data_IF_105588038367
#
_entry.id   IF_105588038367
#
_cell.length_a   1.000
_cell.length_b   1.000
_cell.length_c   1.000
_cell.angle_alpha   90.00
_cell.angle_beta   90.00
_cell.angle_gamma   90.00
#
_symmetry.space_group_name_H-M   'P 1'
#
loop_
_entity.id
_entity.type
_entity.pdbx_description
1 polymer ?
#
# COMPACT_ATOMS: atom_id res chain seq x y z
N UNK A 1 -0.34 15.49 -23.50
CA UNK A 1 0.49 15.73 -22.51
C UNK A 1 1.67 14.85 -21.79
N UNK A 2 2.38 15.76 -20.57
CA UNK A 2 3.50 15.51 -20.42
C UNK A 2 3.30 13.96 -19.76
N UNK A 3 4.36 13.22 -19.94
CA UNK A 3 4.52 12.74 -19.26
C UNK A 3 5.04 12.33 -17.78
N UNK A 4 3.91 11.69 -16.63
CA UNK A 4 4.41 12.05 -15.24
C UNK A 4 6.15 11.69 -14.79
N UNK A 5 6.69 11.08 -15.44
CA UNK A 5 8.40 11.32 -15.17
C UNK A 5 8.84 12.82 -15.54
N UNK A 6 8.52 13.07 -16.96
CA UNK A 6 8.82 14.45 -17.08
C UNK A 6 8.47 15.39 -16.11
N UNK A 7 7.44 15.39 -15.23
CA UNK A 7 6.48 16.57 -14.64
C UNK A 7 7.89 16.25 -12.86
N UNK A 8 7.38 15.23 -12.95
CA UNK A 8 8.71 14.75 -11.73
C UNK A 8 10.06 15.31 -12.01
N UNK A 9 10.64 15.21 -13.24
CA UNK A 9 12.03 15.79 -13.23
C UNK A 9 12.01 16.79 -13.04
N UNK A 10 11.33 18.19 -13.27
CA UNK A 10 10.77 19.56 -13.76
C UNK A 10 10.89 20.04 -12.26
N UNK A 11 9.79 19.33 -11.24
CA UNK A 11 9.50 19.60 -9.55
C UNK A 11 10.68 19.56 -9.04
N UNK A 12 11.34 18.52 -9.41
CA UNK A 12 13.01 18.53 -9.08
C UNK A 12 13.97 19.40 -8.69
N UNK A 13 13.76 19.84 -10.32
CA UNK A 13 14.80 20.49 -10.47
C UNK A 13 14.74 22.06 -10.28
N UNK A 14 13.00 22.39 -10.26
CA UNK A 14 13.12 23.56 -9.40
C UNK A 14 13.30 23.59 -7.93
N UNK A 15 13.01 22.30 -7.39
CA UNK A 15 13.24 22.53 -5.98
C UNK A 15 14.65 22.21 -5.54
N UNK A 16 15.35 21.80 -6.13
CA UNK A 16 16.81 21.42 -5.81
C UNK A 16 17.18 23.00 -6.31
N UNK A 17 17.03 23.70 -7.11
CA UNK A 17 17.19 25.11 -6.91
C UNK A 17 16.75 25.92 -6.51
N UNK A 18 15.85 25.93 -4.89
CA UNK A 18 15.64 26.31 -4.07
C UNK A 18 16.36 25.37 -2.67
N UNK A 19 17.44 24.95 -2.95
CA UNK A 19 18.35 24.19 -1.83
C UNK A 19 17.61 22.97 -0.83
N UNK A 20 17.13 22.45 -1.69
CA UNK A 20 15.70 21.00 -0.53
C UNK A 20 17.82 20.07 -1.33
N UNK A 21 17.10 19.39 -0.06
CA UNK A 21 18.19 17.93 -0.06
C UNK A 21 17.45 16.82 -1.22
N UNK A 22 18.64 16.28 -2.32
CA UNK A 22 17.84 15.32 -2.62
C UNK A 22 16.91 14.07 -2.22
N UNK A 23 17.30 13.82 -0.66
CA UNK A 23 16.82 12.48 -0.07
C UNK A 23 14.57 13.57 0.14
N UNK A 24 15.14 14.63 0.29
CA UNK A 24 13.44 15.46 0.57
C UNK A 24 12.60 15.77 -0.89
N UNK A 25 13.26 15.30 -2.01
CA UNK A 25 12.92 15.14 -3.65
C UNK A 25 11.75 14.42 -3.75
N UNK A 26 10.62 15.12 -4.31
CA UNK A 26 9.58 13.76 -5.18
C UNK A 26 10.29 13.00 -5.83
N UNK A 27 10.04 11.40 -6.37
CA UNK A 27 10.50 10.55 -6.49
C UNK A 27 9.25 10.00 -7.16
N UNK A 28 9.20 9.00 -8.31
CA UNK A 28 8.55 8.28 -9.26
C UNK A 28 9.92 6.86 -9.28
N UNK A 29 9.16 5.84 -8.81
CA UNK A 29 9.75 4.71 -8.96
C UNK A 29 8.87 4.08 -10.29
N UNK A 30 9.28 3.14 -11.72
CA UNK A 30 8.45 3.10 -12.51
C UNK A 30 9.23 1.94 -13.50
N UNK A 31 8.54 0.68 -13.79
CA UNK A 31 8.95 0.01 -15.30
C UNK A 31 7.53 0.30 -15.71
N UNK A 32 8.01 0.11 -17.36
CA UNK A 32 6.66 -0.03 -18.59
C UNK A 32 5.96 -1.00 -18.53
N UNK A 33 6.54 -2.21 -17.34
CA UNK A 33 5.74 -3.63 -16.99
C UNK A 33 4.22 -3.36 -15.97
N UNK A 34 4.46 -2.27 -15.25
CA UNK A 34 3.93 -2.10 -13.96
C UNK A 34 2.28 -1.78 -14.38
N UNK A 35 1.43 -2.55 -14.32
CA UNK A 35 -0.06 -1.92 -14.07
C UNK A 35 -0.93 -1.07 -13.06
N UNK A 36 -0.40 -1.51 -11.80
CA UNK A 36 -0.64 -1.11 -10.61
C UNK A 36 0.18 -0.10 -10.22
N UNK A 37 -0.39 1.01 -9.36
CA UNK A 37 0.43 2.61 -8.53
C UNK A 37 0.33 2.62 -7.35
N UNK A 38 0.93 2.96 -6.74
CA UNK A 38 0.64 3.53 -5.42
C UNK A 38 1.39 4.97 -5.29
N UNK A 39 0.80 5.84 -4.58
CA UNK A 39 0.71 7.09 -4.06
C UNK A 39 1.14 7.59 -2.95
N UNK A 40 2.29 7.64 -2.48
CA UNK A 40 2.46 8.04 -1.19
C UNK A 40 2.85 9.35 -0.68
N UNK A 41 2.02 9.79 0.12
CA UNK A 41 1.92 11.20 1.18
C UNK A 41 2.13 10.93 2.51
N UNK A 42 3.14 12.35 2.13
CA UNK A 42 3.92 12.09 3.90
C UNK A 42 3.05 12.98 4.85
N UNK A 43 3.37 13.06 6.12
CA UNK A 43 2.69 13.53 7.28
C UNK A 43 3.35 15.14 7.19
N UNK A 44 2.67 15.76 8.33
CA UNK A 44 2.50 17.30 8.52
C UNK A 44 4.16 18.04 8.42
N UNK A 45 4.81 17.27 9.08
CA UNK A 45 6.27 17.87 8.68
C UNK A 45 6.78 17.39 8.03
N UNK A 46 6.89 16.61 7.22
CA UNK A 46 7.71 15.48 6.83
C UNK A 46 7.85 15.31 5.26
N UNK A 47 8.56 14.88 4.58
CA UNK A 47 8.80 14.97 3.04
C UNK A 47 8.58 13.44 2.26
N UNK A 48 8.74 13.69 0.88
CA UNK A 48 8.80 12.29 0.64
C UNK A 48 10.18 11.11 1.59
N UNK A 49 10.75 11.60 1.80
CA UNK A 49 12.50 10.79 2.37
C UNK A 49 11.63 9.68 3.52
N UNK A 50 11.12 9.83 4.10
CA UNK A 50 10.51 8.99 5.17
C UNK A 50 9.60 8.05 4.21
N UNK A 51 9.01 8.29 3.32
CA UNK A 51 8.50 7.03 2.17
C UNK A 51 8.86 6.20 1.67
N UNK A 52 10.68 6.54 1.49
CA UNK A 52 11.08 6.13 0.53
C UNK A 52 11.56 5.04 0.55
N UNK A 53 12.11 4.15 2.12
CA UNK A 53 12.20 2.87 2.12
C UNK A 53 10.61 1.94 1.65
N UNK A 54 9.67 2.60 2.43
CA UNK A 54 8.42 1.61 2.12
C UNK A 54 8.11 1.70 1.01
N UNK A 55 8.50 2.95 -0.23
CA UNK A 55 8.62 3.12 -1.92
C UNK A 55 9.15 1.56 -2.66
N UNK A 56 10.70 1.50 -1.46
CA UNK A 56 11.57 0.70 -2.52
C UNK A 56 11.52 -0.69 -2.09
N UNK A 57 10.22 -0.99 -1.07
CA UNK A 57 9.68 -2.36 -0.61
C UNK A 57 8.81 -2.82 -1.55
N UNK A 58 7.44 -1.85 -1.83
CA UNK A 58 6.61 -1.83 -2.68
C UNK A 58 6.92 -1.39 -4.39
N UNK A 59 8.14 -1.30 -4.41
CA UNK A 59 8.87 -1.00 -6.03
C UNK A 59 8.82 -2.64 -6.13
N UNK A 60 9.89 -2.94 -5.25
CA UNK A 60 10.32 -4.57 -5.55
C UNK A 60 9.17 -5.60 -5.80
N UNK A 61 7.64 -5.61 -5.11
CA UNK A 61 6.64 -6.18 -5.45
C UNK A 61 6.09 -5.94 -6.52
N UNK A 62 6.84 -4.99 -7.09
CA UNK A 62 5.66 -4.99 -8.45
C UNK A 62 4.89 -3.99 -8.92
N UNK A 63 5.14 -2.98 -7.96
CA UNK A 63 4.24 -1.77 -7.89
C UNK A 63 4.93 -0.48 -8.77
N UNK A 64 4.55 0.31 -9.40
CA UNK A 64 4.56 2.04 -9.36
C UNK A 64 4.78 2.71 -8.51
N UNK A 65 5.52 3.48 -8.06
CA UNK A 65 5.41 4.28 -6.95
C UNK A 65 5.89 5.77 -7.09
N UNK A 66 4.50 6.59 -6.75
CA UNK A 66 4.96 8.28 -6.51
C UNK A 66 5.00 8.59 -5.10
N UNK A 67 5.79 9.95 -4.68
CA UNK A 67 5.79 10.01 -3.60
C UNK A 67 6.19 12.01 -3.93
N UNK A 68 5.06 12.45 -4.61
CA UNK A 68 5.15 14.01 -4.32
C UNK A 68 5.72 14.56 -2.88
N UNK A 69 6.18 16.12 -3.24
CA UNK A 69 6.62 16.48 -2.00
C UNK A 69 5.13 17.58 -1.92
N UNK A 70 4.27 17.36 -0.81
CA UNK A 70 2.96 17.76 -0.26
C UNK A 70 3.20 19.70 -0.22
N UNK A 71 2.36 20.77 -1.19
CA UNK A 71 3.00 22.26 -1.07
C UNK A 71 2.98 22.71 0.41
N UNK A 72 4.00 23.40 0.18
CA UNK A 72 4.31 24.84 1.34
C UNK A 72 5.66 23.87 1.78
N UNK A 73 5.60 22.18 1.60
CA UNK A 73 6.84 21.40 2.55
C UNK A 73 8.27 21.52 2.27
N UNK A 74 8.60 22.64 1.04
CA UNK A 74 9.88 22.81 0.58
C UNK A 74 10.00 23.97 1.69
N UNK A 75 9.58 24.56 2.10
CA UNK A 75 9.61 25.71 3.20
C UNK A 75 9.13 25.38 4.74
N UNK A 76 9.61 25.09 5.36
CA UNK A 76 8.96 24.48 6.68
C UNK A 76 8.87 25.93 7.46
N UNK A 77 9.42 27.12 7.23
CA UNK A 77 9.13 28.01 7.83
C UNK A 77 8.07 29.06 7.21
N UNK A 78 7.64 29.33 6.12
CA UNK A 78 6.58 29.41 5.71
C UNK A 78 5.41 28.60 6.08
N UNK A 79 5.25 27.39 5.48
CA UNK A 79 4.39 26.33 6.33
C UNK A 79 3.88 26.82 7.72
N UNK A 80 4.92 26.84 8.82
CA UNK A 80 4.52 27.50 9.80
C UNK A 80 3.56 28.75 10.32
N UNK A 81 4.12 29.72 9.40
CA UNK A 81 3.50 30.57 9.29
C UNK A 81 2.17 30.67 9.02
N UNK A 82 1.72 29.53 8.29
CA UNK A 82 0.26 29.39 7.67
C UNK A 82 0.27 29.89 6.55
N UNK A 83 1.06 30.13 5.65
CA UNK A 83 1.00 30.81 3.81
C UNK A 83 0.50 29.36 3.17
N UNK A 84 0.43 27.96 3.67
CA UNK A 84 0.19 27.35 3.10
C UNK A 84 -1.22 25.97 3.50
N UNK A 85 -2.20 26.12 3.07
CA UNK A 85 -3.35 25.54 3.15
C UNK A 85 -3.40 24.23 3.47
N UNK A 86 -4.18 22.88 4.17
CA UNK A 86 -4.16 21.99 4.25
C UNK A 86 -5.07 21.59 2.58
N UNK A 87 -5.86 22.27 2.17
CA UNK A 87 -6.66 22.53 0.64
C UNK A 87 -5.57 22.78 -0.31
N UNK A 88 -4.54 23.08 -0.19
CA UNK A 88 -3.25 23.33 -1.22
C UNK A 88 -2.55 21.78 -1.18
N UNK A 89 -2.35 21.32 -0.01
CA UNK A 89 -1.74 19.96 0.20
C UNK A 89 -2.82 18.98 -0.29
N UNK A 90 -4.09 19.17 -0.39
CA UNK A 90 -5.04 18.34 -0.92
C UNK A 90 -5.29 18.26 -2.33
N UNK A 91 -4.89 19.77 -3.32
CA UNK A 91 -4.51 19.96 -4.44
C UNK A 91 -3.67 19.29 -5.01
N UNK A 92 -2.46 19.55 -4.28
CA UNK A 92 -1.08 19.03 -4.54
C UNK A 92 -1.48 17.24 -4.93
N UNK A 93 -2.01 16.68 -3.48
CA UNK A 93 -1.95 15.34 -4.03
C UNK A 93 -3.27 14.84 -4.87
N UNK A 94 -4.24 15.47 -4.85
CA UNK A 94 -5.23 15.18 -6.22
C UNK A 94 -4.51 15.33 -7.14
N UNK A 95 -3.97 16.06 -8.11
CA UNK A 95 -3.00 16.38 -8.97
C UNK A 95 -2.27 15.17 -9.27
N UNK A 96 -1.75 14.99 -8.12
CA UNK A 96 -0.86 13.73 -8.41
C UNK A 96 -1.25 12.23 -8.40
N UNK A 97 -2.67 12.07 -7.79
CA UNK A 97 -3.72 10.60 -8.30
C UNK A 97 -3.89 10.86 -9.74
N UNK A 98 -4.24 12.28 -9.87
CA UNK A 98 -5.13 12.03 -11.56
C UNK A 98 -3.50 12.11 -12.38
N UNK A 99 -2.51 12.23 -12.66
CA UNK A 99 -0.80 11.96 -12.92
C UNK A 99 -0.88 10.59 -13.33
N UNK A 100 -1.50 9.46 -12.03
CA UNK A 100 -1.01 7.98 -12.02
C UNK A 100 -2.33 7.26 -13.17
N UNK A 101 -3.52 8.21 -12.37
CA UNK A 101 -4.51 7.50 -13.50
C UNK A 101 -4.55 7.37 -15.29
N UNK A 102 -4.04 8.47 -15.14
CA UNK A 102 -3.73 8.74 -16.81
C UNK A 102 -2.87 7.52 -17.84
N UNK A 103 -2.18 7.15 -16.28
CA UNK A 103 -0.86 5.61 -16.65
C UNK A 103 -0.73 4.22 -16.24
N UNK A 104 -1.62 4.49 -15.45
CA UNK A 104 -2.12 3.47 -14.05
C UNK A 104 -3.15 2.92 -14.72
N UNK A 105 -4.04 1.28 -14.45
CA UNK A 105 -4.88 0.81 -14.51
C UNK A 105 -5.33 1.06 -13.02
N UNK A 106 -5.26 0.83 -12.01
CA UNK A 106 -5.00 0.70 -10.79
C UNK A 106 -4.54 1.69 -10.12
N UNK A 107 -5.26 2.76 -9.49
CA UNK A 107 -4.30 2.85 -8.49
C UNK A 107 -4.48 3.14 -6.73
N UNK A 108 -3.14 3.18 -6.14
CA UNK A 108 -3.73 2.79 -4.39
C UNK A 108 -3.24 4.55 -3.87
N UNK A 109 -3.56 5.14 -3.02
CA UNK A 109 -3.24 6.12 -1.89
C UNK A 109 -2.79 5.78 -0.89
N UNK A 110 -1.40 5.90 -0.31
CA UNK A 110 -0.99 5.54 0.45
C UNK A 110 -0.74 6.69 1.67
N UNK A 111 -1.52 6.77 2.61
CA UNK A 111 -0.80 8.28 3.30
C UNK A 111 -0.26 7.79 4.58
N UNK A 112 0.57 8.79 5.41
CA UNK A 112 0.85 8.29 6.81
C UNK A 112 0.26 9.59 7.81
N UNK A 113 0.26 9.82 8.74
CA UNK A 113 -0.41 10.58 9.44
C UNK A 113 -1.57 11.90 8.53
N UNK A 114 -0.92 13.01 8.62
CA UNK A 114 -1.77 14.01 8.03
C UNK A 114 -2.06 13.56 6.03
N UNK A 115 -0.81 13.21 5.67
CA UNK A 115 -1.64 12.37 4.15
C UNK A 115 -2.54 11.06 4.28
N UNK A 116 -2.36 10.45 5.47
CA UNK A 116 -3.45 9.36 5.83
C UNK A 116 -5.01 10.05 5.59
N UNK A 117 -5.12 11.36 6.46
CA UNK A 117 -6.16 12.32 6.36
C UNK A 117 -6.57 12.83 5.26
N UNK A 118 -5.58 13.15 4.34
CA UNK A 118 -5.69 13.35 3.16
C UNK A 118 -6.01 11.77 1.88
N UNK A 119 -5.34 11.08 2.66
CA UNK A 119 -5.84 9.65 1.46
C UNK A 119 -7.49 9.24 2.10
N UNK A 120 -7.63 9.58 2.76
CA UNK A 120 -9.01 9.50 2.85
C UNK A 120 -9.97 10.39 2.46
N UNK A 121 -9.99 11.45 2.49
CA UNK A 121 -10.68 12.76 1.53
C UNK A 121 -10.39 12.41 0.03
N UNK A 122 -9.02 11.95 -0.38
CA UNK A 122 -9.16 11.48 -1.68
C UNK A 122 -9.76 10.26 -2.26
N UNK A 123 -10.14 9.43 -1.22
CA UNK A 123 -11.02 8.55 -1.56
C UNK A 123 -12.36 8.27 -1.33
N UNK A 124 -12.88 9.85 -0.71
CA UNK A 124 -14.15 9.87 -0.58
C UNK A 124 -14.35 10.58 -1.56
N UNK A 125 -13.52 11.86 -2.17
CA UNK A 125 -14.29 12.61 -3.34
C UNK A 125 -13.50 12.38 -4.30
N UNK A 126 -12.63 11.31 -5.05
CA UNK A 126 -12.51 10.97 -5.99
C UNK A 126 -12.55 9.54 -6.10
N UNK A 127 -13.06 9.02 -5.78
CA UNK A 127 -13.33 7.10 -4.69
C UNK A 127 -13.59 6.37 -6.07
N UNK A 128 -14.97 7.11 -6.92
CA UNK A 128 -14.83 6.34 -7.95
C UNK A 128 -14.58 5.30 -8.49
N UNK A 129 -13.23 5.87 -9.04
CA UNK A 129 -11.94 4.93 -10.06
C UNK A 129 -10.94 4.60 -9.09
N UNK A 130 -10.87 4.67 -7.99
CA UNK A 130 -9.65 4.56 -6.70
C UNK A 130 -9.38 3.10 -6.85
N UNK A 131 -8.92 2.00 -6.73
CA UNK A 131 -8.46 1.06 -6.32
C UNK A 131 -8.12 0.98 -4.43
N UNK A 132 -7.48 1.64 -4.20
CA UNK A 132 -8.07 1.81 -2.98
C UNK A 132 -7.27 2.85 -1.70
N UNK A 133 -7.67 2.90 -0.89
CA UNK A 133 -6.86 3.66 0.35
C UNK A 133 -6.15 2.99 1.36
N UNK A 134 -4.84 3.32 1.79
CA UNK A 134 -4.52 2.89 2.90
C UNK A 134 -3.95 3.92 3.91
N UNK A 135 -4.30 3.92 5.13
CA UNK A 135 -3.95 4.96 6.30
C UNK A 135 -3.46 4.33 6.96
N UNK A 136 -1.84 5.18 7.11
CA UNK A 136 -0.72 4.42 8.23
C UNK A 136 -0.93 5.85 9.20
N UNK A 137 -1.37 5.44 10.47
CA UNK A 137 -1.45 6.18 11.53
C UNK A 137 -1.77 7.49 11.10
N UNK A 138 -3.16 7.06 11.11
CA UNK A 138 -4.07 8.30 10.05
C UNK A 138 -5.23 8.82 11.07
N UNK A 139 -4.94 10.46 11.68
CA UNK A 139 -5.78 11.06 12.35
C UNK A 139 -7.26 11.23 11.54
N UNK A 140 -8.11 10.51 12.33
CA UNK A 140 -9.50 10.37 12.00
C UNK A 140 -11.07 10.87 12.89
N UNK A 141 -10.75 11.21 13.43
CA UNK A 141 -11.58 11.92 14.89
C UNK A 141 -10.87 13.45 15.90
N UNK A 142 -11.80 14.30 15.98
CA UNK A 142 -10.90 15.06 16.87
C UNK A 142 -10.56 14.52 18.24
N UNK A 143 -9.75 15.42 18.84
CA UNK A 143 -8.82 14.87 19.58
C UNK A 143 -8.91 16.40 20.51
N UNK A 144 -9.24 16.44 21.32
CA UNK A 144 -9.39 17.63 22.36
C UNK A 144 -8.17 17.72 22.67
N UNK A 145 -7.11 17.13 23.26
CA UNK A 145 -5.54 17.56 23.92
C UNK A 145 -5.25 18.29 22.72
N UNK A 146 -5.25 18.27 21.25
CA UNK A 146 -4.65 19.01 20.03
C UNK A 146 -5.73 20.44 19.86
N UNK A 147 -4.37 21.37 20.68
CA UNK A 147 -4.70 22.55 21.07
C UNK A 147 -3.69 23.47 19.88
N UNK A 148 -3.28 23.37 18.57
CA UNK A 148 -2.31 23.67 17.66
C UNK A 148 -2.53 25.13 17.98
N UNK A 149 -1.00 25.30 18.40
CA UNK A 149 -0.89 26.83 18.93
C UNK A 149 -0.53 27.45 17.11
N UNK A 150 0.72 26.84 16.43
CA UNK A 150 1.41 27.24 15.64
C UNK A 150 0.42 27.18 13.99
N UNK A 151 0.17 28.13 13.11
CA UNK A 151 -1.01 28.29 12.35
C UNK A 151 -1.15 27.04 11.56
N UNK A 152 0.17 26.08 10.54
CA UNK A 152 0.09 25.02 10.31
C UNK A 152 -0.56 23.85 10.52
N UNK A 153 -0.43 23.61 12.33
CA UNK A 153 -1.13 22.63 12.87
C UNK A 153 -2.63 22.40 13.63
N UNK A 154 -2.92 24.07 12.91
CA UNK A 154 -4.28 24.05 12.55
C UNK A 154 -4.83 23.94 11.39
N UNK A 155 -4.46 24.30 10.64
CA UNK A 155 -4.73 23.30 9.15
C UNK A 155 -4.62 21.99 9.13
N UNK A 156 -3.64 21.27 9.36
CA UNK A 156 -3.69 19.88 9.97
C UNK A 156 -4.65 19.53 10.32
N UNK A 157 -4.88 19.99 11.73
CA UNK A 157 -6.22 19.73 12.73
C UNK A 157 -7.95 19.55 11.64
N UNK A 158 -7.91 21.01 10.69
CA UNK A 158 -8.52 21.08 9.87
C UNK A 158 -9.25 19.93 9.02
N UNK A 159 -7.91 19.46 8.35
CA UNK A 159 -7.94 18.10 7.26
C UNK A 159 -8.43 17.06 8.01
N UNK A 160 -8.18 16.91 9.79
CA UNK A 160 -8.39 15.63 10.52
C UNK A 160 -9.68 15.81 10.90
N UNK A 161 -10.54 17.07 10.94
CA UNK A 161 -11.88 17.13 11.28
C UNK A 161 -12.96 16.96 9.65
N UNK A 162 -12.37 17.71 8.38
CA UNK A 162 -12.94 16.86 7.36
C UNK A 162 -13.07 15.38 7.20
N UNK A 163 -11.73 14.51 7.57
CA UNK A 163 -11.49 13.72 6.94
C UNK A 163 -12.71 13.12 8.10
N UNK A 164 -12.37 12.73 9.58
CA UNK A 164 -13.24 12.80 10.38
C UNK A 164 -14.58 12.69 10.10
N UNK A 165 -15.36 13.34 9.50
CA UNK A 165 -16.89 14.02 9.36
C UNK A 165 -17.07 13.43 7.92
N UNK A 166 -16.17 12.91 6.75
CA UNK A 166 -16.27 12.07 5.55
C UNK A 166 -16.15 10.84 5.54
N UNK A 167 -15.19 10.30 6.45
CA UNK A 167 -14.60 8.82 6.44
C UNK A 167 -15.73 7.76 6.30
N UNK A 168 -17.61 8.42 6.88
CA UNK A 168 -18.38 7.48 6.74
C UNK A 168 -19.43 7.46 5.23
N UNK A 169 -18.62 8.13 4.23
CA UNK A 169 -18.61 8.03 2.49
C UNK A 169 -17.41 7.01 1.71
N UNK A 170 -16.80 6.82 2.85
CA UNK A 170 -15.15 6.35 2.06
C UNK A 170 -15.89 4.92 1.41
N UNK A 171 -16.22 4.57 0.60
CA UNK A 171 -16.84 3.26 -0.51
C UNK A 171 -15.56 2.63 -1.21
N UNK A 172 -14.12 3.31 -1.37
CA UNK A 172 -13.46 2.68 -2.16
C UNK A 172 -12.56 1.37 -1.22
N UNK A 173 -12.34 0.50 -1.76
CA UNK A 173 -11.36 -0.67 -0.71
C UNK A 173 -10.09 0.07 0.47
N UNK A 174 -10.56 -0.39 1.39
CA UNK A 174 -9.59 0.12 3.05
C UNK A 174 -9.07 -0.40 3.74
N UNK A 175 -7.55 0.05 3.48
CA UNK A 175 -6.77 -0.45 4.54
C UNK A 175 -6.42 0.18 5.58
N UNK A 176 -7.23 -0.14 6.92
CA UNK A 176 -6.18 0.91 8.06
C UNK A 176 -5.21 0.73 8.78
N UNK A 177 -4.30 1.49 8.93
CA UNK A 177 -3.12 0.26 9.64
C UNK A 177 -2.23 1.71 10.96
N UNK A 178 -2.54 0.80 12.51
CA UNK A 178 -2.01 1.83 13.42
C UNK A 178 -1.35 0.92 14.02
N UNK A 179 -0.34 2.02 15.04
CA UNK A 179 0.51 1.09 16.40
C UNK A 179 -0.55 1.16 17.24
N UNK A 180 -0.57 0.70 18.16
CA UNK A 180 -1.41 0.71 19.84
C UNK A 180 -0.73 1.43 20.42
N UNK A 181 0.53 1.56 20.64
CA UNK A 181 1.33 2.46 21.27
C UNK A 181 1.53 3.61 20.37
N UNK A 182 1.08 3.82 19.75
CA UNK A 182 1.59 5.29 18.87
C UNK A 182 1.24 6.53 20.14
N UNK A 183 2.53 7.25 20.39
CA UNK A 183 2.46 8.28 21.19
C UNK A 183 2.13 9.74 21.06
N UNK A 184 1.61 9.62 19.55
CA UNK A 184 1.42 11.12 18.35
C UNK A 184 -0.19 10.97 17.88
N UNK A 185 -0.25 10.20 17.66
CA UNK A 185 -1.92 9.90 16.87
C UNK A 185 -2.31 8.10 17.90
N UNK A 186 -3.40 8.92 18.98
CA UNK A 186 -4.09 7.46 19.36
C UNK A 186 -4.69 6.37 18.33
N UNK A 187 -4.58 5.29 18.76
CA UNK A 187 -4.95 4.45 18.19
C UNK A 187 -6.76 4.51 18.21
N UNK A 188 -7.58 5.25 18.99
CA UNK A 188 -8.61 5.68 19.06
C UNK A 188 -8.83 6.58 17.54
N UNK A 189 -8.32 7.09 17.07
CA UNK A 189 -8.41 7.58 15.75
C UNK A 189 -8.59 6.48 14.68
N UNK A 190 -7.84 5.19 14.64
CA UNK A 190 -8.31 4.34 13.69
C UNK A 190 -9.49 3.26 14.09
N UNK A 191 -9.02 2.92 15.63
CA UNK A 191 -10.96 2.50 16.36
C UNK A 191 -11.99 3.11 15.89
N UNK A 192 -12.14 4.09 15.97
CA UNK A 192 -13.21 5.30 15.47
C UNK A 192 -13.69 5.19 14.14
N UNK A 193 -12.45 5.61 13.22
CA UNK A 193 -13.11 5.27 11.72
C UNK A 193 -13.43 4.18 11.11
N UNK A 194 -12.15 3.22 11.60
CA UNK A 194 -12.78 1.76 11.04
C UNK A 194 -14.10 1.32 10.64
N UNK A 195 -15.05 1.30 11.84
CA UNK A 195 -16.42 0.71 11.76
C UNK A 195 -17.21 1.69 10.90
N UNK A 196 -16.86 2.85 10.95
CA UNK A 196 -17.92 4.20 10.26
C UNK A 196 -17.59 4.02 8.34
N UNK A 197 -16.31 3.98 8.13
CA UNK A 197 -15.59 3.23 6.30
C UNK A 197 -17.60 2.49 6.21
N UNK A 198 -17.79 2.61 4.51
CA UNK A 198 -18.84 1.86 4.53
C UNK A 198 -18.30 0.77 3.32
N UNK A 199 -16.72 0.98 3.30
CA UNK A 199 -16.20 0.14 2.05
C UNK A 199 -16.63 -1.31 2.54
N UNK A 200 -17.16 -2.09 1.65
CA UNK A 200 -17.48 -3.49 1.22
C UNK A 200 -15.70 -4.60 1.52
N UNK A 201 -15.09 -4.29 1.33
CA UNK A 201 -13.73 -4.49 1.52
C UNK A 201 -13.01 -3.38 2.50
N UNK A 202 -12.62 -3.89 3.45
CA UNK A 202 -12.22 -3.06 4.30
C UNK A 202 -10.89 -4.13 5.15
N UNK A 203 -9.85 -3.65 6.01
CA UNK A 203 -9.46 -4.34 6.72
C UNK A 203 -8.64 -3.37 7.90
N UNK A 204 -8.71 -3.80 9.00
CA UNK A 204 -7.97 -2.96 10.58
C UNK A 204 -6.43 -3.75 10.72
N UNK A 205 -5.52 -3.19 10.49
CA UNK A 205 -4.45 -3.83 11.12
C UNK A 205 -3.78 -3.38 12.10
N UNK A 206 -3.00 -3.93 13.34
CA UNK A 206 -2.88 -3.22 14.53
C UNK A 206 -1.68 -3.96 14.70
N UNK A 207 -0.52 -2.63 15.19
CA UNK A 207 1.13 -3.36 15.52
C UNK A 207 0.98 -2.86 16.77
N UNK A 208 2.10 -3.38 17.57
CA UNK A 208 2.87 -3.06 19.04
C UNK A 208 3.86 -3.12 19.42
N UNK A 209 4.65 -1.97 19.50
CA UNK A 209 6.08 -1.95 19.53
C UNK A 209 6.49 -0.86 18.64
N UNK A 210 5.79 -0.54 17.51
CA UNK A 210 6.49 0.33 16.42
C UNK A 210 6.37 2.05 16.51
N UNK A 211 4.93 2.27 17.52
CA UNK A 211 4.94 3.71 17.58
C UNK A 211 4.46 4.24 16.46
N UNK A 212 4.81 5.58 16.08
CA UNK A 212 4.00 6.89 15.13
C UNK A 212 4.66 6.26 13.59
N UNK A 213 6.01 5.86 13.22
CA UNK A 213 6.25 5.46 11.93
C UNK A 213 6.02 4.62 11.25
N UNK A 214 4.99 4.30 10.95
CA UNK A 214 4.71 3.13 10.35
C UNK A 214 5.41 3.12 9.03
N UNK A 215 5.67 1.56 8.47
CA UNK A 215 6.61 1.66 7.05
C UNK A 215 7.81 2.36 7.40
N UNK A 216 8.60 2.98 8.51
CA UNK A 216 9.59 3.02 8.75
C UNK A 216 10.77 2.79 9.34
N UNK A 217 11.93 1.97 8.92
CA UNK A 217 12.81 1.52 9.68
C UNK A 217 13.01 0.29 9.37
N UNK A 218 13.28 -0.10 11.00
CA UNK A 218 12.87 -2.01 10.81
C UNK A 218 11.31 -2.16 10.69
N UNK A 219 10.46 -2.12 10.33
CA UNK A 219 8.90 -2.27 10.19
C UNK A 219 8.56 -2.32 9.18
N UNK A 220 9.27 -1.75 7.82
CA UNK A 220 9.14 -1.40 6.52
C UNK A 220 8.75 -2.20 6.07
N UNK A 221 9.16 -3.61 5.95
CA UNK A 221 9.20 -5.12 5.52
C UNK A 221 7.77 -5.54 5.91
N UNK A 222 8.05 -5.47 6.81
CA UNK A 222 6.01 -6.25 7.70
C UNK A 222 5.09 -5.27 7.29
N UNK A 223 5.03 -4.14 7.19
CA UNK A 223 3.87 -3.03 6.86
C UNK A 223 3.81 -3.15 5.15
N UNK A 224 4.87 -3.47 4.51
CA UNK A 224 5.27 -3.50 3.06
C UNK A 224 4.27 -4.70 2.76
N UNK A 225 4.99 -5.86 3.39
CA UNK A 225 3.73 -7.11 2.83
C UNK A 225 2.43 -6.81 3.32
N UNK A 226 2.11 -6.21 4.15
CA UNK A 226 0.39 -6.45 4.81
C UNK A 226 -0.15 -5.23 3.47
N UNK A 227 0.46 -4.02 3.66
CA UNK A 227 0.33 -3.52 2.34
C UNK A 227 -0.51 -3.98 0.63
N UNK A 228 1.07 -4.79 -0.18
CA UNK A 228 0.84 -6.01 -0.71
C UNK A 228 -0.01 -7.13 -1.08
N UNK A 229 -0.78 -7.79 0.41
CA UNK A 229 -1.53 -8.64 0.86
C UNK A 229 -2.94 -8.04 0.51
N UNK A 230 -3.22 -6.59 1.02
CA UNK A 230 -3.92 -6.00 1.18
C UNK A 230 -4.49 -5.51 -0.67
N UNK A 231 -3.60 -4.70 -1.37
CA UNK A 231 -3.63 -4.63 -2.61
C UNK A 231 -3.93 -5.79 -3.33
N UNK A 232 -3.26 -7.16 -3.18
CA UNK A 232 -3.27 -8.42 -4.26
C UNK A 232 -5.39 -8.92 -4.18
N UNK A 233 -5.67 -8.94 -2.42
CA UNK A 233 -6.66 -9.12 -2.11
C UNK A 233 -8.24 -8.59 -2.56
N UNK A 234 -7.71 -7.40 -2.99
CA UNK A 234 -8.51 -6.53 -3.43
C UNK A 234 -8.97 -7.05 -5.06
N UNK A 235 -8.05 -7.11 -5.53
CA UNK A 235 -8.12 -8.01 -6.99
C UNK A 235 -9.11 -8.79 -6.88
N UNK A 236 -9.67 -9.16 -8.25
CA UNK A 236 -10.90 -10.30 -8.29
C UNK A 236 -9.63 -11.41 -8.53
N UNK A 237 -10.11 -12.45 -8.06
CA UNK A 237 -9.32 -14.10 -8.21
C UNK A 237 -9.97 -14.33 -9.26
N UNK A 238 -8.13 -14.63 -10.21
CA UNK A 238 -7.87 -15.10 -11.21
C UNK A 238 -8.01 -16.82 -11.41
N UNK A 239 -8.88 -17.24 -12.14
CA UNK A 239 -9.26 -19.06 -11.81
C UNK A 239 -7.77 -19.42 -12.82
N UNK A 240 -7.40 -20.60 -11.94
CA UNK A 240 -6.13 -21.12 -12.19
C UNK A 240 -6.08 -22.70 -11.86
N UNK A 241 -5.66 -23.07 -12.74
CA UNK A 241 -5.44 -24.95 -12.40
C UNK A 241 -3.64 -24.97 -12.91
N UNK A 242 -3.16 -25.96 -11.69
CA UNK A 242 -2.14 -26.24 -11.70
C UNK A 242 -2.14 -27.75 -12.05
N UNK A 243 -1.36 -28.48 -13.06
CA UNK A 243 -1.58 -29.87 -12.97
C UNK A 243 0.10 -30.35 -13.19
N UNK A 244 0.21 -31.54 -12.87
CA UNK A 244 1.20 -32.95 -12.59
C UNK A 244 0.98 -33.51 -13.44
N UNK A 245 1.81 -34.31 -13.62
CA UNK A 245 2.44 -35.43 -14.29
C UNK A 245 1.72 -36.84 -13.21
N UNK A 246 1.59 -38.00 -13.89
CA UNK A 246 1.36 -39.05 -13.15
C UNK A 246 3.19 -39.72 -12.74
N UNK A 247 3.78 -39.90 -11.56
CA UNK A 247 4.77 -40.21 -11.29
C UNK A 247 4.39 -41.48 -10.52
N UNK A 248 3.71 -42.28 -10.35
CA UNK A 248 2.81 -43.10 -9.09
C UNK A 248 3.01 -42.12 -7.90
N UNK A 249 2.36 -41.17 -7.57
CA UNK A 249 1.70 -40.33 -6.42
C UNK A 249 0.68 -40.93 -6.07
N UNK A 250 0.54 -41.19 -4.39
CA UNK A 250 -1.31 -41.43 -4.48
C UNK A 250 -1.74 -40.75 -3.23
N UNK A 251 -1.04 -39.66 -2.97
CA UNK A 251 -1.64 -38.20 -2.91
C UNK A 251 -0.65 -36.68 -3.07
N UNK A 252 -0.92 -35.64 -3.29
CA UNK A 252 -0.73 -34.64 -3.69
C UNK A 252 -1.55 -33.54 -3.39
N UNK A 253 -0.86 -32.82 -2.48
CA UNK A 253 -1.64 -31.60 -1.45
C UNK A 253 -0.62 -30.18 -1.89
N UNK A 254 -1.58 -29.15 -1.74
CA UNK A 254 -0.72 -27.61 -2.14
C UNK A 254 -0.86 -27.27 -0.68
N UNK A 255 0.30 -26.76 -0.40
CA UNK A 255 0.75 -25.95 0.63
C UNK A 255 1.32 -24.37 -0.11
N UNK A 256 1.02 -22.83 0.74
CA UNK A 256 1.46 -21.86 -0.09
C UNK A 256 1.34 -21.00 0.63
N UNK A 257 1.44 -19.52 0.82
CA UNK A 257 1.10 -18.30 1.33
C UNK A 257 0.12 -17.88 1.22
N UNK A 258 -0.62 -18.27 -0.32
CA UNK A 258 -2.03 -18.51 -0.09
C UNK A 258 -3.31 -19.38 1.01
N UNK A 259 -2.49 -20.29 1.38
CA UNK A 259 -3.21 -21.18 2.47
C UNK A 259 -1.97 -21.24 3.79
N UNK A 260 -1.57 -19.80 4.07
CA UNK A 260 -0.74 -20.12 5.24
C UNK A 260 0.51 -21.48 5.55
N UNK A 261 0.83 -21.79 4.40
CA UNK A 261 1.72 -23.13 4.62
C UNK A 261 0.85 -24.01 4.86
N UNK A 262 -0.45 -23.84 5.32
CA UNK A 262 -1.05 -25.26 5.48
C UNK A 262 -1.46 -25.95 4.08
N UNK A 263 -1.15 -27.74 4.04
CA UNK A 263 -1.30 -28.42 3.51
C UNK A 263 -2.68 -29.04 3.50
N UNK A 264 -3.62 -28.18 2.65
CA UNK A 264 -4.86 -28.43 3.18
C UNK A 264 -5.88 -28.36 1.32
N UNK A 265 -5.07 -27.97 0.28
CA UNK A 265 -5.58 -27.89 -1.25
C UNK A 265 -5.38 -29.89 -1.54
N UNK A 266 -6.24 -30.46 -1.76
CA UNK A 266 -5.71 -31.48 -2.44
C UNK A 266 -5.94 -31.47 -4.42
N UNK A 267 -4.71 -32.03 -4.78
CA UNK A 267 -5.31 -32.18 -6.25
C UNK A 267 -5.88 -33.45 -6.76
N UNK A 268 -6.85 -33.66 -7.49
CA UNK A 268 -7.51 -34.76 -7.80
C UNK A 268 -7.05 -35.12 -8.67
N UNK A 269 -6.83 -36.91 -9.15
CA UNK A 269 -6.26 -37.67 -10.13
C UNK A 269 -7.54 -37.26 -11.43
N UNK A 270 -7.62 -36.90 -12.24
CA UNK A 270 -8.17 -36.73 -13.38
C UNK A 270 -7.35 -37.87 -14.95
N UNK A 271 -7.92 -38.06 -16.46
CA UNK A 271 -7.63 -38.27 -17.47
C UNK A 271 -6.36 -37.56 -17.91
N UNK A 272 -6.09 -36.47 -17.24
CA UNK A 272 -5.06 -35.69 -17.80
C UNK A 272 -3.80 -35.61 -17.37
N UNK A 273 -3.83 -36.59 -15.93
CA UNK A 273 -3.05 -36.25 -14.62
C UNK A 273 -3.60 -35.70 -13.51
N UNK A 274 -3.08 -35.09 -12.55
CA UNK A 274 -3.33 -34.41 -11.04
C UNK A 274 -3.50 -33.16 -11.12
N UNK A 275 -4.60 -32.56 -10.78
CA UNK A 275 -5.30 -30.91 -11.13
C UNK A 275 -5.58 -30.65 -10.21
N UNK A 276 -5.21 -29.22 -9.61
CA UNK A 276 -5.93 -28.77 -8.24
C UNK A 276 -5.84 -26.71 -8.86
N UNK A 277 -7.28 -27.01 -9.10
CA UNK A 277 -7.71 -25.68 -8.96
C UNK A 277 -7.89 -24.76 -8.01
N UNK A 278 -7.90 -23.58 -8.10
CA UNK A 278 -7.43 -22.41 -7.13
C UNK A 278 -7.83 -21.09 -7.96
N UNK A 279 -8.18 -20.44 -7.27
CA UNK A 279 -8.75 -18.55 -7.73
C UNK A 279 -7.76 -18.02 -6.41
N UNK A 280 -6.43 -17.33 -7.22
CA UNK A 280 -5.79 -16.27 -6.70
C UNK A 280 -5.74 -14.95 -7.14
N UNK A 281 -5.58 -14.06 -6.44
CA UNK A 281 -5.38 -12.68 -7.12
C UNK A 281 -4.38 -12.67 -7.98
N UNK A 282 -4.13 -11.36 -8.81
CA UNK A 282 -2.69 -11.38 -9.81
C UNK A 282 -1.55 -11.18 -8.50
N UNK A 283 -0.37 -11.95 -8.67
CA UNK A 283 1.31 -11.33 -7.65
C UNK A 283 1.44 -12.95 -8.05
N UNK A 284 2.84 -13.03 -7.41
CA UNK A 284 3.91 -13.89 -7.64
C UNK A 284 3.63 -14.29 -5.84
N UNK A 285 3.37 -15.69 -5.95
CA UNK A 285 3.16 -16.52 -4.77
C UNK A 285 4.12 -17.54 -4.31
N UNK A 286 4.67 -17.55 -3.39
CA UNK A 286 5.73 -19.00 -2.94
C UNK A 286 4.51 -19.94 -2.42
N UNK A 287 5.07 -21.28 -3.21
CA UNK A 287 4.34 -22.94 -2.58
C UNK A 287 5.12 -23.85 -2.73
N UNK A 288 4.80 -24.64 -2.45
CA UNK A 288 5.38 -26.51 -2.25
C UNK A 288 4.45 -27.27 -2.32
N UNK A 289 4.42 -28.21 -2.94
CA UNK A 289 3.97 -29.84 -2.86
C UNK A 289 4.19 -30.60 -2.14
N UNK A 290 2.89 -31.18 -1.28
CA UNK A 290 3.05 -32.13 0.24
C UNK A 290 2.60 -33.41 -0.83
N UNK A 291 3.46 -34.49 -1.18
CA UNK A 291 3.64 -35.64 -1.89
C UNK A 291 3.34 -36.42 -0.97
N UNK A 292 2.42 -37.72 -0.60
CA UNK A 292 2.90 -38.53 -0.03
C UNK A 292 3.35 -38.54 1.35
N UNK A 293 2.81 -37.05 1.84
CA UNK A 293 3.13 -36.58 3.12
C UNK A 293 4.98 -35.76 3.11
N UNK A 294 5.31 -36.05 1.80
CA UNK A 294 6.86 -35.23 1.86
C UNK A 294 6.45 -33.70 1.53
N UNK A 295 7.09 -32.76 1.70
CA UNK A 295 7.38 -31.53 1.57
C UNK A 295 8.43 -31.51 0.27
N UNK A 296 8.03 -30.62 -0.92
CA UNK A 296 8.82 -30.86 -2.61
C UNK A 296 8.64 -29.21 -3.41
N UNK A 297 9.40 -28.74 -3.59
CA UNK A 297 9.16 -28.02 -5.11
C UNK A 297 8.48 -28.83 -6.35
N UNK A 298 7.40 -27.68 -6.52
CA UNK A 298 7.04 -27.91 -8.52
C UNK A 298 8.51 -28.73 -9.27
N UNK A 299 8.45 -29.35 -9.68
CA UNK A 299 9.84 -29.64 -10.30
C UNK A 299 9.66 -28.94 -12.06
N UNK A 300 8.01 -28.33 -12.22
CA UNK A 300 8.21 -28.02 -13.43
C UNK A 300 7.86 -26.80 -13.39
N UNK A 301 8.02 -25.92 -12.12
CA UNK A 301 7.75 -24.29 -11.42
C UNK A 301 9.15 -23.66 -11.31
N UNK A 302 8.84 -22.48 -11.75
CA UNK A 302 10.55 -21.77 -11.71
C UNK A 302 10.35 -21.50 -9.94
N UNK A 303 11.70 -21.44 -9.21
CA UNK A 303 12.09 -21.93 -8.32
C UNK A 303 12.75 -20.82 -7.75
N UNK A 304 12.56 -20.31 -6.09
CA UNK A 304 12.87 -19.55 -5.66
C UNK A 304 13.41 -19.53 -4.49
N UNK A 305 14.73 -18.92 -3.79
CA UNK A 305 15.55 -18.96 -2.88
C UNK A 305 15.12 -18.41 -1.61
N UNK A 306 14.55 -19.01 -0.52
CA UNK A 306 14.06 -17.96 0.55
C UNK A 306 15.05 -17.50 1.60
N UNK A 307 15.22 -16.31 2.44
CA UNK A 307 15.77 -16.08 3.28
C UNK A 307 16.59 -16.52 4.12
N UNK A 308 16.11 -17.77 4.50
CA UNK A 308 16.48 -18.93 5.59
C UNK A 308 17.37 -19.75 4.74
N UNK A 309 17.53 -20.05 3.51
CA UNK A 309 18.13 -20.85 2.90
C UNK A 309 17.50 -22.09 2.05
N UNK A 310 15.81 -22.28 2.53
CA UNK A 310 15.56 -22.81 1.91
C UNK A 310 14.46 -22.62 0.12
N UNK A 311 14.44 -23.65 -0.44
CA UNK A 311 13.51 -23.03 -1.92
C UNK A 311 11.96 -23.55 -1.94
N UNK A 312 11.84 -22.62 -2.36
CA UNK A 312 10.30 -22.90 -2.74
C UNK A 312 10.30 -22.95 -4.35
N UNK A 313 8.55 -23.08 -4.80
CA UNK A 313 7.90 -22.87 -5.88
C UNK A 313 7.41 -21.85 -6.13
N UNK A 314 7.69 -21.09 -6.99
CA UNK A 314 6.70 -19.69 -7.69
C UNK A 314 5.96 -19.67 -8.71
N UNK A 315 4.66 -19.70 -7.99
CA UNK A 315 3.48 -19.35 -9.21
C UNK A 315 3.15 -17.89 -9.24
N UNK A 316 3.27 -17.10 -10.70
CA UNK A 316 2.89 -15.79 -11.20
C UNK A 316 1.73 -15.96 -11.88
N UNK A 317 0.70 -15.08 -11.24
CA UNK A 317 -0.68 -14.79 -11.65
C UNK A 317 -0.59 -13.57 -12.37
N UNK A 318 -1.25 -13.25 -13.71
CA UNK A 318 -1.61 -12.48 -13.97
C UNK A 318 -2.87 -12.11 -14.61
N UNK A 319 -3.00 -10.80 -14.54
CA UNK A 319 -4.55 -10.36 -14.90
C UNK A 319 -4.84 -11.47 -16.17
N UNK A 320 -6.39 -11.67 -16.55
CA UNK A 320 -6.97 -12.25 -17.60
C UNK A 320 -7.35 -10.94 -18.72
#
# INVERSE_FOLDING_TARGET
>A
MSDLLSQVNASRARLQALGLAEADLPFFLQTGEFRTACLLLHGSAASPCNSRPLAQQLFGMGYAVYAPLLAGHHDLAALQRGETSWLDCYHAAADALQALRTQFEAVYVIGSSFGGSLAYLLGVEQGADLAGVVALSAPAMEEPRWQPTRPWMREVKQATAAAAWHVRQLHCPTLVMHSVDDPHVRVDHALTAYPLIPARRKKLSLYNGIGHALGFGFNTAEVAQDIDLFIRFNHAPVPLRLSLPDRGYQQVLLAGEFSAWQASQPFVWTADGWQCELALAPGAYQYKLVIDGRWQCDPDAESVLTPHGEVNSLLRVSKA
#
